data_IF_703467263510
#
_entry.id   IF_703467263510
#
_cell.length_a   1.000
_cell.length_b   1.000
_cell.length_c   1.000
_cell.angle_alpha   90.00
_cell.angle_beta   90.00
_cell.angle_gamma   90.00
#
_symmetry.space_group_name_H-M   'P 1'
#
loop_
_entity.id
_entity.type
_entity.pdbx_description
1 polymer ?
#
# COMPACT_ATOMS: atom_id res chain seq x y z
N UNK A 1 -8.24 -2.29 -5.34
CA UNK A 1 -7.91 -0.75 -5.46
C UNK A 1 -6.84 -0.40 -6.24
N UNK A 2 -6.89 0.43 -7.13
CA UNK A 2 -5.35 0.66 -7.49
C UNK A 2 -5.07 1.67 -7.69
N UNK A 3 -4.09 2.34 -7.25
CA UNK A 3 -3.03 3.50 -6.93
C UNK A 3 -2.17 3.86 -8.33
N UNK A 4 -2.98 4.66 -8.64
CA UNK A 4 -1.58 5.25 -9.30
C UNK A 4 -0.93 6.74 -9.35
N UNK A 5 0.19 6.92 -9.70
CA UNK A 5 1.15 8.20 -9.54
C UNK A 5 2.21 8.36 -10.26
N UNK A 6 3.31 9.62 -10.49
CA UNK A 6 4.45 9.85 -11.15
C UNK A 6 5.29 9.97 -9.97
N UNK A 7 6.46 9.01 -10.01
CA UNK A 7 8.05 9.61 -8.98
C UNK A 7 8.90 9.27 -10.13
N UNK A 8 9.87 10.14 -10.03
CA UNK A 8 11.15 10.54 -10.67
C UNK A 8 11.12 10.30 -12.14
N UNK A 9 10.00 10.67 -12.96
CA UNK A 9 10.03 10.50 -14.05
C UNK A 9 9.36 8.85 -14.73
N UNK A 10 9.08 8.41 -13.96
CA UNK A 10 8.20 6.96 -13.90
C UNK A 10 6.94 6.91 -13.92
N UNK A 11 5.74 6.28 -14.37
CA UNK A 11 4.45 5.99 -14.38
C UNK A 11 4.60 4.71 -13.34
N UNK A 12 4.49 4.84 -12.00
CA UNK A 12 4.02 3.70 -10.73
C UNK A 12 2.87 3.28 -10.74
N UNK A 13 2.41 2.24 -10.53
CA UNK A 13 0.65 1.51 -10.44
C UNK A 13 1.33 0.83 -9.55
N UNK A 14 0.09 0.58 -7.92
CA UNK A 14 0.05 -0.37 -7.54
C UNK A 14 -1.28 -0.58 -6.75
N UNK A 15 -1.24 -2.30 -7.27
CA UNK A 15 -2.59 -2.36 -6.62
C UNK A 15 -2.55 -3.20 -4.96
N UNK A 16 -3.53 -2.28 -4.10
CA UNK A 16 -2.86 -2.18 -2.54
C UNK A 16 -3.30 -3.53 -2.12
N UNK A 17 -4.36 -4.21 -2.80
CA UNK A 17 -4.67 -5.63 -2.42
C UNK A 17 -4.02 -6.45 -2.68
N UNK A 18 -3.06 -6.89 -4.02
CA UNK A 18 -2.06 -7.90 -4.17
C UNK A 18 -0.84 -7.10 -3.45
N UNK A 19 -0.47 -6.34 -3.47
CA UNK A 19 0.33 -4.83 -3.02
C UNK A 19 1.61 -5.25 -4.21
N UNK A 20 1.17 -5.58 -5.16
CA UNK A 20 1.93 -5.61 -6.75
C UNK A 20 2.46 -4.26 -7.18
N UNK A 21 3.74 -3.82 -7.42
CA UNK A 21 3.88 -2.75 -8.00
C UNK A 21 4.88 -2.43 -9.43
N UNK A 22 4.11 -1.33 -10.91
CA UNK A 22 4.47 -1.71 -12.26
C UNK A 22 4.87 -0.51 -12.06
N UNK A 23 6.04 -0.36 -13.23
CA UNK A 23 6.52 0.68 -14.08
C UNK A 23 6.29 0.49 -15.49
N UNK A 24 5.28 1.35 -15.96
CA UNK A 24 4.59 1.27 -17.16
C UNK A 24 4.20 2.45 -17.85
N UNK A 25 4.98 2.49 -19.28
CA UNK A 25 4.94 3.81 -19.89
C UNK A 25 3.05 4.56 -19.83
N UNK A 26 3.17 5.68 -20.82
CA UNK A 26 2.12 6.37 -21.24
C UNK A 26 0.85 5.84 -21.21
N UNK A 27 0.64 5.28 -22.41
CA UNK A 27 0.18 4.33 -22.91
C UNK A 27 -0.92 3.48 -21.72
N UNK A 28 -0.14 2.63 -21.12
CA UNK A 28 -0.65 1.29 -20.20
C UNK A 28 -1.01 2.64 -19.33
N UNK A 29 -0.09 3.50 -18.65
CA UNK A 29 -1.02 3.92 -17.60
C UNK A 29 -2.43 4.94 -17.93
N UNK A 30 -2.32 5.50 -18.74
CA UNK A 30 -3.82 6.00 -19.63
C UNK A 30 -4.97 4.92 -19.56
N UNK A 31 -4.55 4.16 -20.12
CA UNK A 31 -5.17 2.29 -20.29
C UNK A 31 -6.01 2.34 -18.67
N UNK A 32 -5.10 2.01 -17.59
CA UNK A 32 -5.28 1.56 -16.43
C UNK A 32 -6.13 2.52 -15.77
N UNK A 33 -5.87 3.97 -15.95
CA UNK A 33 -6.81 4.90 -15.39
C UNK A 33 -8.44 4.22 -15.81
N UNK A 34 -8.26 4.14 -16.85
CA UNK A 34 -10.38 3.79 -17.33
C UNK A 34 -10.60 2.64 -17.60
N UNK A 35 -9.88 1.19 -16.88
CA UNK A 35 -10.04 0.55 -17.08
C UNK A 35 -11.13 -0.35 -16.42
N UNK A 36 -11.29 0.33 -14.98
CA UNK A 36 -12.88 -0.62 -14.14
C UNK A 36 -13.89 0.26 -14.91
N UNK A 37 -13.85 1.21 -15.37
CA UNK A 37 -15.48 1.60 -15.43
C UNK A 37 -16.03 2.46 -16.68
N UNK A 38 -15.06 1.33 -18.13
CA UNK A 38 -15.25 1.91 -19.46
C UNK A 38 -15.58 0.56 -19.78
N UNK A 39 -15.84 0.41 -21.25
CA UNK A 39 -15.86 -0.50 -21.83
C UNK A 39 -14.24 -0.49 -23.03
N UNK A 40 -14.02 -1.52 -23.75
CA UNK A 40 -12.73 -1.62 -24.63
C UNK A 40 -13.03 -0.52 -25.71
N UNK A 41 -14.44 -0.46 -26.21
CA UNK A 41 -14.48 0.51 -27.34
C UNK A 41 -14.80 1.88 -26.90
N UNK A 42 -15.11 2.09 -25.47
CA UNK A 42 -15.18 3.86 -25.00
C UNK A 42 -13.29 3.78 -24.36
N UNK A 43 -12.43 2.88 -23.76
CA UNK A 43 -11.21 3.29 -23.81
C UNK A 43 -10.29 3.56 -25.03
N UNK A 44 -10.77 3.15 -26.24
CA UNK A 44 -10.02 3.23 -27.40
C UNK A 44 -10.30 4.30 -28.13
N UNK A 45 -11.66 4.99 -27.90
CA UNK A 45 -12.13 6.54 -28.47
C UNK A 45 -11.82 7.70 -27.67
N UNK A 46 -11.72 7.55 -25.95
CA UNK A 46 -11.32 8.38 -24.78
C UNK A 46 -9.19 8.34 -25.52
N UNK A 47 -8.89 7.22 -26.19
CA UNK A 47 -7.24 7.43 -26.03
C UNK A 47 -7.08 7.77 -27.35
N UNK A 48 -8.13 8.41 -28.23
CA UNK A 48 -7.67 8.03 -29.68
C UNK A 48 -6.10 9.01 -30.08
N UNK A 49 -5.49 9.86 -29.78
CA UNK A 49 -4.19 10.03 -29.30
C UNK A 49 -3.18 8.70 -29.68
N UNK A 50 -3.47 7.65 -29.32
CA UNK A 50 -2.44 6.30 -29.76
C UNK A 50 -3.18 5.98 -30.54
N UNK A 51 -2.29 5.11 -31.56
CA UNK A 51 -2.59 3.95 -32.14
C UNK A 51 -3.96 3.30 -31.18
N UNK A 52 -5.34 2.59 -32.44
CA UNK A 52 -6.35 1.79 -32.11
C UNK A 52 -5.69 0.37 -31.65
N UNK A 53 -4.73 -0.26 -32.31
CA UNK A 53 -4.09 -1.97 -32.48
C UNK A 53 -3.13 -1.61 -30.92
N UNK A 54 -2.51 -0.58 -30.66
CA UNK A 54 -1.36 -0.33 -29.20
C UNK A 54 -1.90 -0.50 -28.43
N UNK A 55 -3.63 0.60 -28.45
CA UNK A 55 -4.32 0.27 -26.77
C UNK A 55 -5.02 -0.70 -26.95
N UNK A 56 -5.76 -1.87 -28.02
CA UNK A 56 -6.07 -3.10 -27.63
C UNK A 56 -5.36 -3.99 -27.45
N UNK A 57 -4.32 -3.88 -27.91
CA UNK A 57 -2.73 -4.68 -26.89
C UNK A 57 -2.80 -4.50 -25.54
N UNK A 58 -2.51 -3.56 -25.32
CA UNK A 58 -2.33 -3.28 -23.66
C UNK A 58 -3.59 -3.66 -22.95
N UNK A 59 -5.03 -3.63 -23.40
CA UNK A 59 -6.06 -3.37 -22.57
C UNK A 59 -6.17 -5.21 -22.43
N UNK A 60 -5.03 -6.05 -23.29
CA UNK A 60 -5.26 -7.49 -23.17
C UNK A 60 -4.41 -7.47 -22.56
N UNK A 61 -3.22 -6.99 -22.34
CA UNK A 61 -2.01 -7.35 -21.01
C UNK A 61 -2.71 -6.41 -19.99
N UNK A 62 -3.47 -6.07 -19.87
CA UNK A 62 -4.16 -5.44 -18.64
C UNK A 62 -5.48 -6.26 -18.22
N UNK A 63 -5.88 -7.57 -18.63
CA UNK A 63 -6.52 -8.27 -18.76
C UNK A 63 -5.87 -9.57 -17.80
N UNK A 64 -4.85 -9.59 -18.52
CA UNK A 64 -3.92 -10.88 -18.06
C UNK A 64 -3.35 -10.62 -17.04
N UNK A 65 -2.88 -9.82 -16.68
CA UNK A 65 -1.99 -8.97 -14.95
C UNK A 65 -3.11 -9.47 -14.24
N UNK A 66 -4.91 -8.77 -14.53
CA UNK A 66 -5.60 -8.98 -13.79
C UNK A 66 -6.38 -10.93 -13.22
N UNK A 67 -6.47 -11.54 -14.27
CA UNK A 67 -6.48 -13.11 -14.28
C UNK A 67 -5.30 -13.57 -13.42
N UNK A 68 -4.06 -12.77 -13.67
CA UNK A 68 -2.89 -13.82 -12.43
C UNK A 68 -2.80 -12.82 -11.27
N UNK A 69 -4.15 -12.00 -10.93
CA UNK A 69 -4.45 -11.48 -9.54
C UNK A 69 -3.27 -10.60 -9.15
N UNK A 70 -2.38 -9.76 -10.47
CA UNK A 70 -1.25 -8.72 -9.76
C UNK A 70 -1.93 -7.52 -10.21
N UNK A 71 -3.26 -7.23 -10.67
CA UNK A 71 -3.51 -5.65 -10.81
C UNK A 71 -5.31 -6.11 -10.59
N UNK A 72 -6.26 -5.23 -9.81
CA UNK A 72 -7.37 -4.54 -10.14
C UNK A 72 -7.87 -6.41 -9.14
N UNK A 73 -7.13 -6.26 -7.87
CA UNK A 73 -7.26 -7.36 -7.48
C UNK A 73 -8.08 -7.26 -6.08
N UNK A 74 -9.11 -8.32 -6.05
CA UNK A 74 -10.01 -7.95 -4.89
C UNK A 74 -9.77 -8.00 -3.05
N UNK A 75 -10.67 -7.01 -2.79
CA UNK A 75 -10.39 -7.15 -1.12
C UNK A 75 -10.90 -8.17 -0.36
N UNK A 76 -9.91 -9.18 -0.47
CA UNK A 76 -10.39 -10.58 0.77
C UNK A 76 -10.73 -10.09 1.97
N UNK A 77 -9.62 -9.19 2.24
CA UNK A 77 -10.03 -9.00 3.90
C UNK A 77 -10.79 -7.75 4.19
N UNK A 78 -11.41 -6.94 3.56
CA UNK A 78 -12.63 -6.64 3.45
C UNK A 78 -14.05 -6.58 4.32
N UNK A 79 -14.08 -8.00 4.21
CA UNK A 79 -15.40 -8.75 4.98
C UNK A 79 -14.51 -8.89 7.14
N UNK A 80 -13.48 -9.64 6.69
CA UNK A 80 -12.55 -9.21 8.18
C UNK A 80 -12.27 -7.98 8.90
N UNK A 81 -12.46 -6.96 8.10
CA UNK A 81 -11.97 -5.80 9.52
C UNK A 81 -12.70 -5.44 10.72
N UNK A 82 -14.26 -6.09 10.53
CA UNK A 82 -14.84 -5.99 11.32
C UNK A 82 -14.61 -7.08 12.53
N UNK A 83 -14.16 -8.00 12.27
CA UNK A 83 -13.70 -8.92 13.38
C UNK A 83 -12.58 -8.46 14.04
N UNK A 84 -11.61 -7.58 14.14
CA UNK A 84 -10.81 -7.55 14.73
C UNK A 84 -11.08 -7.36 16.30
N UNK A 85 -12.19 -6.75 15.90
CA UNK A 85 -12.72 -6.05 17.47
C UNK A 85 -13.61 -7.78 18.35
N UNK A 86 -13.25 -8.53 17.32
CA UNK A 86 -14.47 -9.76 17.84
C UNK A 86 -12.91 -10.90 18.66
N UNK A 87 -11.96 -10.95 17.94
CA UNK A 87 -11.16 -11.71 18.47
C UNK A 87 -10.58 -11.57 19.70
N UNK A 88 -11.01 -12.84 20.71
CA UNK A 88 -10.08 -13.07 21.61
C UNK A 88 -8.98 -12.65 22.11
N UNK A 89 -8.54 -11.67 22.56
CA UNK A 89 -7.59 -11.14 23.31
C UNK A 89 -6.22 -12.60 23.53
N UNK A 90 -5.65 -13.04 22.81
CA UNK A 90 -4.80 -13.82 22.63
C UNK A 90 -3.51 -12.59 22.17
N UNK A 91 -2.70 -12.39 23.82
CA UNK A 91 -1.54 -11.35 23.46
C UNK A 91 -0.46 -12.12 22.67
N UNK A 92 -0.19 -11.74 21.35
CA UNK A 92 0.61 -12.05 20.85
C UNK A 92 2.17 -11.54 20.47
N UNK A 93 2.23 -10.34 21.31
CA UNK A 93 3.61 -9.66 21.26
C UNK A 93 3.62 -8.41 22.53
N UNK A 94 4.21 -8.51 23.07
CA UNK A 94 4.46 -7.30 24.39
C UNK A 94 5.53 -6.45 24.13
N UNK A 95 5.30 -5.25 24.19
CA UNK A 95 6.26 -4.58 23.95
C UNK A 95 6.55 -3.74 25.49
N UNK A 96 7.81 -3.99 25.89
CA UNK A 96 7.83 -3.45 27.12
C UNK A 96 9.08 -2.65 27.15
N UNK A 97 8.56 -1.24 28.06
CA UNK A 97 9.42 -0.35 27.95
C UNK A 97 10.06 -0.21 28.77
N UNK A 98 11.11 -0.82 29.24
CA UNK A 98 12.23 -0.91 30.44
C UNK A 98 12.93 0.26 30.65
N UNK A 99 12.97 0.84 30.15
CA UNK A 99 13.94 2.20 30.41
C UNK A 99 13.56 3.46 29.12
N UNK A 100 12.50 4.52 30.11
CA UNK A 100 12.73 5.70 29.60
C UNK A 100 14.19 6.70 29.56
N UNK A 101 15.27 6.09 29.06
CA UNK A 101 16.11 6.74 29.18
C UNK A 101 17.51 6.30 28.22
N UNK A 102 18.41 7.21 27.84
CA UNK A 102 19.13 6.48 26.87
C UNK A 102 20.55 7.93 26.58
N UNK A 103 21.96 7.19 26.90
CA UNK A 103 22.53 7.60 26.57
C UNK A 103 23.14 7.76 25.24
N UNK A 104 22.59 8.44 24.64
CA UNK A 104 22.65 8.31 23.14
C UNK A 104 22.04 9.87 22.66
N UNK A 105 22.45 10.59 21.90
CA UNK A 105 22.04 11.58 21.79
C UNK A 105 21.67 11.73 20.01
N UNK A 106 20.96 10.87 19.28
CA UNK A 106 20.41 10.56 18.28
C UNK A 106 19.61 12.05 16.90
N UNK A 107 20.19 12.82 16.05
CA UNK A 107 19.72 13.94 15.94
C UNK A 107 18.34 13.51 15.40
N UNK A 108 18.23 12.42 14.70
CA UNK A 108 16.77 11.33 14.14
C UNK A 108 16.12 10.98 15.46
N UNK A 109 16.03 10.49 16.49
CA UNK A 109 15.60 9.80 17.72
C UNK A 109 14.13 10.27 17.67
N UNK A 110 13.24 9.48 17.37
CA UNK A 110 11.96 9.67 17.60
C UNK A 110 11.35 9.53 19.06
N UNK A 111 12.26 8.99 19.95
CA UNK A 111 11.92 8.85 21.46
C UNK A 111 12.36 10.04 21.99
N UNK A 112 12.90 10.90 21.74
CA UNK A 112 13.66 12.53 22.65
C UNK A 112 14.52 11.54 23.25
N UNK A 113 15.61 11.15 23.13
CA UNK A 113 16.50 10.12 24.25
C UNK A 113 15.76 9.33 25.14
N UNK A 114 15.06 9.15 24.45
CA UNK A 114 14.47 7.65 25.36
C UNK A 114 13.01 8.08 26.13
N UNK A 115 13.29 9.87 26.56
CA UNK A 115 12.13 10.34 26.97
C UNK A 115 10.64 10.13 26.90
N UNK A 116 10.54 9.68 25.79
CA UNK A 116 9.36 9.58 25.06
C UNK A 116 8.04 11.20 25.37
N UNK A 117 8.59 12.01 25.88
CA UNK A 117 7.97 13.34 26.05
C UNK A 117 7.29 13.13 27.42
N UNK A 118 7.94 12.41 28.21
CA UNK A 118 7.66 12.19 29.91
C UNK A 118 9.20 12.40 30.74
N UNK A 119 9.08 11.53 31.83
CA UNK A 119 10.17 11.72 32.88
C UNK A 119 11.29 10.76 32.37
N UNK A 120 12.44 11.01 32.51
CA UNK A 120 13.62 9.74 32.21
C UNK A 120 13.39 8.57 33.43
N UNK A 121 12.99 6.99 33.44
CA UNK A 121 12.67 6.41 34.63
C UNK A 121 13.15 5.10 34.11
N UNK A 122 13.18 4.37 35.00
CA UNK A 122 13.55 2.88 34.53
C UNK A 122 11.81 2.39 35.27
N UNK A 123 11.61 1.31 34.17
CA UNK A 123 10.35 0.38 34.80
C UNK A 123 10.62 -0.33 36.29
N UNK A 124 9.57 -0.37 36.96
CA UNK A 124 9.86 -0.75 37.94
C UNK A 124 9.53 -2.19 38.34
N UNK A 125 9.87 -2.94 39.05
CA UNK A 125 9.62 -4.52 38.93
C UNK A 125 8.46 -5.34 39.64
N UNK A 126 7.87 -3.93 39.62
CA UNK A 126 5.98 -4.41 40.20
C UNK A 126 5.33 -4.54 39.09
N UNK A 127 5.76 -3.20 38.15
CA UNK A 127 5.19 -3.38 36.47
C UNK A 127 5.39 -4.25 35.55
N UNK A 128 6.47 -4.79 35.77
CA UNK A 128 7.19 -6.32 34.99
C UNK A 128 7.00 -7.16 35.72
N UNK A 129 6.10 -7.78 36.50
CA UNK A 129 5.55 -9.04 37.17
C UNK A 129 4.19 -8.93 36.70
#
# INVERSE_FOLDING_TARGET
>A
MVHQYKNNGYNMVLDVCSGSVHVVDDLSYDVIALFEDNSEDEIVKKLSKYDEKEVREVIEEVKELKEEGMLFTEDIYKDYIFDVKKRSTVVKALCLHIAHDCNLACKYCFAEEGEYKGDRSLMSSEVGK
#
